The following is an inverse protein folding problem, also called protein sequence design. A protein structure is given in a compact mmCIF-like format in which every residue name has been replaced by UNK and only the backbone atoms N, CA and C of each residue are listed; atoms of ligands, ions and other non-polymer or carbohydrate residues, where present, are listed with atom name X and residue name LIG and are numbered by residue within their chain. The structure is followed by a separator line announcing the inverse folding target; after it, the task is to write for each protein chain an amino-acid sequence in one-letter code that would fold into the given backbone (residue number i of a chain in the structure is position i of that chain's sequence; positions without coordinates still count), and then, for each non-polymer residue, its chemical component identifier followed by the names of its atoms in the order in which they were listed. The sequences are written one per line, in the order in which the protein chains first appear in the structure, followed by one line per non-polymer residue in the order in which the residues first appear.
data_IF_109603223683
#
_entry.id   IF_109603223683
#
_cell.length_a   1.000
_cell.length_b   1.000
_cell.length_c   1.000
_cell.angle_alpha   90.00
_cell.angle_beta   90.00
_cell.angle_gamma   90.00
#
_symmetry.space_group_name_H-M   'P 1'
#
loop_
_entity.id
_entity.type
_entity.pdbx_description
1 polymer ?
#
# COMPACT_ATOMS: atom_id res chain seq x y z
N UNK A 1 -17.63 -36.53 10.40
CA UNK A 1 -17.01 -35.89 10.84
C UNK A 1 -15.87 -35.12 9.78
N UNK A 2 -16.19 -33.85 9.34
CA UNK A 2 -15.55 -33.04 8.57
C UNK A 2 -13.86 -32.42 9.25
N UNK A 3 -12.81 -33.09 8.78
CA UNK A 3 -11.41 -33.02 8.59
C UNK A 3 -11.48 -31.22 8.79
N UNK A 4 -11.39 -30.38 9.56
CA UNK A 4 -11.22 -28.84 9.88
C UNK A 4 -9.62 -29.15 9.52
N UNK A 5 -9.34 -28.67 7.97
CA UNK A 5 -7.95 -28.81 7.51
C UNK A 5 -7.41 -27.37 8.33
N UNK A 6 -7.13 -27.58 9.56
CA UNK A 6 -5.82 -26.82 9.88
C UNK A 6 -5.23 -26.51 8.71
N UNK A 7 -5.60 -25.09 8.38
CA UNK A 7 -4.04 -24.13 7.41
C UNK A 7 -2.97 -24.15 8.25
N UNK A 8 -2.12 -25.26 7.39
CA UNK A 8 -0.52 -25.20 7.71
C UNK A 8 -0.08 -24.09 8.43
N UNK A 9 0.00 -24.19 9.76
CA UNK A 9 0.30 -22.23 10.34
C UNK A 9 1.69 -22.15 9.71
N UNK A 10 2.56 -23.00 9.07
CA UNK A 10 3.28 -23.06 8.37
C UNK A 10 3.58 -22.15 7.05
N UNK A 11 2.42 -22.54 5.99
CA UNK A 11 2.03 -21.72 5.04
C UNK A 11 1.07 -20.48 4.90
N UNK A 12 0.58 -20.24 5.93
CA UNK A 12 -0.25 -18.50 6.55
C UNK A 12 1.13 -17.87 6.58
N UNK A 13 1.92 -18.32 7.95
CA UNK A 13 3.22 -17.45 8.17
C UNK A 13 4.28 -16.99 6.56
N UNK A 14 4.30 -18.03 6.10
CA UNK A 14 4.65 -17.46 4.94
C UNK A 14 4.12 -16.50 3.80
N UNK A 15 2.91 -16.62 3.68
CA UNK A 15 2.45 -15.74 2.55
C UNK A 15 2.43 -14.41 3.53
N UNK A 16 2.22 -14.47 4.68
CA UNK A 16 2.40 -13.06 5.95
C UNK A 16 3.80 -12.37 5.63
N UNK A 17 4.85 -13.70 6.04
CA UNK A 17 6.18 -12.72 5.64
C UNK A 17 6.55 -12.14 4.13
N UNK A 18 5.58 -12.68 3.21
CA UNK A 18 6.12 -12.27 2.03
C UNK A 18 5.11 -10.78 2.09
N UNK A 19 3.55 -10.63 2.62
CA UNK A 19 3.14 -9.54 2.40
C UNK A 19 3.89 -8.62 3.47
N UNK A 20 4.35 -8.39 4.51
CA UNK A 20 5.83 -7.72 5.19
C UNK A 20 6.74 -7.23 4.25
N UNK A 21 7.69 -8.43 3.33
CA UNK A 21 8.24 -8.02 2.72
C UNK A 21 7.66 -6.74 1.28
N UNK A 22 6.57 -7.06 0.78
CA UNK A 22 6.03 -5.91 -0.13
C UNK A 22 5.82 -4.51 0.57
N UNK A 23 5.37 -4.83 1.75
CA UNK A 23 5.04 -3.47 2.45
C UNK A 23 6.91 -2.74 2.70
N UNK A 24 7.72 -3.81 3.40
CA UNK A 24 9.41 -2.97 3.05
C UNK A 24 9.16 -2.55 1.74
N UNK A 25 9.24 -3.42 0.78
CA UNK A 25 10.21 -3.29 -0.76
C UNK A 25 8.70 -1.36 -1.05
N UNK A 26 7.97 -1.21 -0.24
CA UNK A 26 6.76 -0.02 -0.90
C UNK A 26 7.31 1.10 -0.10
N UNK A 27 7.68 0.66 1.14
CA UNK A 27 8.57 1.84 2.32
C UNK A 27 9.19 2.56 1.08
N UNK A 28 10.52 1.15 0.81
CA UNK A 28 12.16 1.68 0.48
C UNK A 28 11.83 2.25 -0.65
N UNK A 29 10.79 1.78 -1.98
CA UNK A 29 10.83 2.67 -2.82
C UNK A 29 10.16 3.98 -2.03
N UNK A 30 9.21 4.03 -1.77
CA UNK A 30 8.41 5.74 -1.48
C UNK A 30 9.87 6.37 -0.68
N UNK A 31 10.58 5.92 0.47
CA UNK A 31 11.99 6.69 0.77
C UNK A 31 12.73 6.70 -0.14
N UNK A 32 13.23 5.91 -1.07
CA UNK A 32 14.07 6.58 -2.22
C UNK A 32 13.59 7.88 -3.09
N UNK A 33 12.46 7.76 -3.70
CA UNK A 33 11.51 8.38 -4.33
C UNK A 33 11.89 10.36 -3.76
N UNK A 34 11.62 10.07 -2.51
CA UNK A 34 11.45 11.54 -1.94
C UNK A 34 12.89 11.62 -1.50
N UNK A 35 13.81 10.90 -1.01
CA UNK A 35 15.33 11.50 -1.27
C UNK A 35 15.92 11.56 -2.53
N UNK A 36 15.38 11.21 -3.39
CA UNK A 36 15.63 11.65 -4.79
C UNK A 36 15.69 13.10 -5.07
N UNK A 37 14.86 13.88 -4.55
CA UNK A 37 14.09 15.31 -4.42
C UNK A 37 15.02 16.07 -3.84
N UNK A 38 14.94 15.48 -1.87
CA UNK A 38 15.98 16.47 -1.18
C UNK A 38 17.56 16.50 -1.81
N UNK A 39 17.75 15.76 -2.36
CA UNK A 39 19.12 15.47 -2.16
C UNK A 39 20.01 16.49 -2.57
N UNK A 40 19.69 17.35 -3.31
CA UNK A 40 20.38 19.16 -3.99
C UNK A 40 19.62 20.38 -3.72
N UNK A 41 19.45 21.08 -2.72
CA UNK A 41 19.69 22.11 -2.72
C UNK A 41 20.10 23.14 -3.30
N UNK A 42 20.10 23.78 -4.86
CA UNK A 42 20.63 24.54 -5.27
C UNK A 42 21.58 23.80 -6.60
N UNK A 43 21.03 22.43 -7.34
CA UNK A 43 21.40 21.79 -8.32
C UNK A 43 20.34 22.06 -9.19
N UNK A 44 20.68 23.22 -10.37
CA UNK A 44 19.28 23.61 -11.16
C UNK A 44 19.42 23.03 -12.47
N UNK A 45 20.09 21.86 -12.09
CA UNK A 45 20.15 21.57 -13.69
C UNK A 45 19.89 19.78 -13.19
N UNK A 46 18.58 19.47 -13.72
CA UNK A 46 17.82 18.36 -14.38
C UNK A 46 18.05 18.01 -15.24
N UNK A 47 19.53 17.56 -16.09
CA UNK A 47 19.78 18.14 -17.33
C UNK A 47 20.50 16.72 -17.12
N UNK A 48 18.86 15.75 -18.13
CA UNK A 48 19.45 14.59 -19.46
C UNK A 48 17.85 13.32 -19.02
N UNK A 49 17.52 13.72 -20.43
CA UNK A 49 16.23 12.76 -20.32
C UNK A 49 16.46 11.07 -19.54
N UNK A 50 17.16 10.45 -19.34
CA UNK A 50 17.71 9.58 -18.52
C UNK A 50 17.23 9.36 -17.27
N UNK A 51 17.25 10.69 -16.24
CA UNK A 51 17.48 10.58 -14.76
C UNK A 51 15.41 10.91 -15.22
N UNK A 52 14.26 11.27 -15.81
CA UNK A 52 13.23 11.03 -15.99
C UNK A 52 12.77 9.85 -16.29
N UNK A 53 13.06 9.40 -17.37
CA UNK A 53 12.88 7.40 -16.98
C UNK A 53 12.54 6.89 -16.27
N UNK A 54 14.21 7.36 -15.43
CA UNK A 54 14.79 6.40 -13.96
C UNK A 54 13.19 6.93 -12.97
N UNK A 55 12.37 8.18 -12.83
CA UNK A 55 11.34 8.57 -12.05
C UNK A 55 10.24 7.50 -12.81
N UNK A 56 10.04 7.66 -13.57
CA UNK A 56 8.87 6.72 -14.55
C UNK A 56 8.95 5.33 -14.10
N UNK A 57 9.99 5.20 -14.10
CA UNK A 57 9.94 3.47 -13.93
C UNK A 57 9.59 3.36 -12.45
N UNK A 58 10.54 3.77 -11.18
CA UNK A 58 10.28 3.91 -10.43
C UNK A 58 8.59 3.76 -9.62
N UNK A 59 7.82 5.01 -10.42
CA UNK A 59 6.39 4.89 -9.92
C UNK A 59 5.90 3.82 -10.73
N UNK A 60 6.16 3.87 -12.16
CA UNK A 60 5.66 2.16 -12.84
C UNK A 60 5.70 0.98 -11.96
N UNK A 61 7.21 0.48 -10.95
CA UNK A 61 7.61 -0.26 -9.85
C UNK A 61 6.24 -0.06 -8.70
N UNK A 62 6.05 1.30 -8.03
CA UNK A 62 5.38 1.65 -6.84
C UNK A 62 4.32 1.36 -7.48
N UNK A 63 3.32 1.83 -8.51
CA UNK A 63 2.03 1.30 -8.66
C UNK A 63 2.23 0.10 -8.71
N UNK A 64 3.00 -0.93 -9.15
CA UNK A 64 2.75 -2.02 -9.23
C UNK A 64 2.56 -2.85 -7.89
N UNK A 65 3.74 -2.29 -7.26
CA UNK A 65 3.65 -2.61 -5.35
C UNK A 65 2.31 -2.51 -4.62
N UNK A 66 1.75 -1.18 -5.34
CA UNK A 66 0.50 -0.81 -4.42
C UNK A 66 -0.71 -1.89 -5.21
N UNK A 67 -0.77 -2.36 -6.21
CA UNK A 67 -1.36 -3.29 -6.49
C UNK A 67 -1.22 -4.90 -6.33
N UNK A 68 -0.20 -5.27 -6.22
CA UNK A 68 0.46 -6.69 -5.06
C UNK A 68 -0.09 -6.22 -3.79
N UNK A 69 -0.18 -5.35 -3.15
CA UNK A 69 -0.38 -5.16 -1.94
C UNK A 69 -2.02 -5.64 -1.56
N UNK A 70 -2.67 -5.32 -2.51
CA UNK A 70 -4.02 -5.23 -2.74
C UNK A 70 -4.81 -7.26 -2.47
N UNK A 71 -3.88 -7.57 -3.42
CA UNK A 71 -3.84 -8.38 -4.35
C UNK A 71 -3.66 -9.54 -3.09
N UNK A 72 -2.64 -9.03 -2.38
CA UNK A 72 -1.73 -10.01 -1.47
C UNK A 72 -2.93 -10.02 -0.30
N UNK A 73 -3.51 -8.98 0.00
CA UNK A 73 -4.43 -8.59 1.26
C UNK A 73 -5.56 -9.20 0.68
N UNK A 74 -5.89 -9.40 -0.16
CA UNK A 74 -7.25 -10.08 -0.63
C UNK A 74 -7.04 -11.91 -0.18
N UNK A 75 -5.86 -12.55 -0.83
CA UNK A 75 -5.10 -13.58 -1.20
C UNK A 75 -5.48 -14.17 0.50
N UNK A 76 -4.49 -13.17 1.96
CA UNK A 76 -4.97 -13.53 2.96
C UNK A 76 -6.46 -13.94 3.56
N UNK A 77 -6.87 -12.80 3.14
CA UNK A 77 -8.64 -13.05 3.89
C UNK A 77 -9.56 -14.31 3.12
N UNK A 78 -8.70 -14.28 1.92
CA UNK A 78 -9.72 -15.21 1.28
C UNK A 78 -9.55 -16.85 2.26
N UNK A 79 -8.59 -16.82 2.81
CA UNK A 79 -8.29 -18.04 3.12
C UNK A 79 -9.06 -18.23 4.44
N UNK A 80 -9.72 -17.25 4.70
CA UNK A 80 -10.70 -17.45 6.28
C UNK A 80 -11.90 -17.92 6.08
N UNK A 81 -12.16 -18.21 7.42
CA UNK A 81 -13.64 -19.31 7.16
C UNK A 81 -14.78 -18.03 6.44
N UNK A 82 -14.81 -16.97 6.93
CA UNK A 82 -15.89 -15.66 6.73
C UNK A 82 -15.98 -15.78 5.44
N UNK A 83 -14.83 -15.85 4.77
CA UNK A 83 -14.72 -16.07 2.98
C UNK A 83 -15.60 -16.87 2.26
N UNK A 84 -14.85 -18.20 2.80
CA UNK A 84 -15.03 -19.41 1.94
C UNK A 84 -16.91 -19.75 2.27
N UNK A 85 -17.58 -19.30 3.18
CA UNK A 85 -18.97 -19.35 3.43
C UNK A 85 -19.94 -17.99 3.48
N UNK A 86 -19.48 -17.11 2.79
CA UNK A 86 -20.28 -16.11 2.05
C UNK A 86 -20.49 -15.31 3.22
N UNK A 87 -19.66 -15.26 4.55
CA UNK A 87 -20.16 -14.60 5.27
C UNK A 87 -19.22 -12.84 5.12
N UNK A 88 -19.48 -12.68 4.14
CA UNK A 88 -18.70 -10.93 3.96
C UNK A 88 -19.11 -9.75 4.56
N UNK A 89 -20.48 -10.03 4.89
CA UNK A 89 -20.77 -8.81 5.44
C UNK A 89 -19.89 -8.40 6.64
N UNK A 90 -19.96 -9.92 7.45
CA UNK A 90 -19.20 -9.86 8.97
C UNK A 90 -17.99 -9.12 8.81
N UNK A 91 -17.12 -9.92 7.39
CA UNK A 91 -15.81 -9.61 7.67
C UNK A 91 -15.80 -8.16 7.00
N UNK A 92 -16.23 -7.47 6.06
CA UNK A 92 -16.64 -6.13 5.61
C UNK A 92 -16.74 -4.90 6.84
N UNK A 93 -17.63 -5.34 7.95
CA UNK A 93 -17.90 -4.38 9.47
C UNK A 93 -16.08 -4.86 9.87
N UNK A 94 -15.51 -5.89 10.26
CA UNK A 94 -14.68 -6.51 10.99
C UNK A 94 -13.14 -5.10 9.87
N UNK A 95 -12.65 -5.39 8.87
CA UNK A 95 -11.84 -5.11 8.30
C UNK A 95 -12.48 -3.64 7.38
N UNK A 96 -13.36 -3.02 7.91
CA UNK A 96 -14.06 -1.55 7.44
C UNK A 96 -13.31 -0.80 7.27
N UNK A 97 -11.90 -0.32 8.26
CA UNK A 97 -11.02 0.32 8.26
C UNK A 97 -10.21 0.44 7.22
N UNK A 98 -9.58 -1.14 6.86
CA UNK A 98 -9.03 -1.16 5.60
C UNK A 98 -9.33 -0.52 4.50
N UNK A 99 -11.11 -1.24 4.03
CA UNK A 99 -11.69 -1.04 3.35
C UNK A 99 -11.94 0.41 2.64
N UNK A 100 -12.18 1.15 3.83
CA UNK A 100 -11.84 2.75 3.85
C UNK A 100 -10.96 3.04 3.44
N UNK A 101 -9.77 2.55 3.97
CA UNK A 101 -8.23 3.42 3.78
C UNK A 101 -7.61 2.87 2.61
N UNK A 102 -7.87 2.37 1.75
CA UNK A 102 -7.37 1.41 0.82
C UNK A 102 -7.45 3.03 -0.53
N UNK A 103 -9.04 2.85 -0.52
CA UNK A 103 -9.35 3.84 -1.92
C UNK A 103 -9.07 5.27 -1.54
N UNK A 104 -8.70 5.81 -0.25
CA UNK A 104 -7.72 6.92 0.20
C UNK A 104 -6.77 6.94 -0.04
N UNK A 105 -5.84 6.05 -0.01
CA UNK A 105 -4.70 5.76 0.34
C UNK A 105 -4.05 5.93 -1.51
N UNK A 106 -4.80 5.13 -2.25
CA UNK A 106 -4.46 5.08 -4.03
C UNK A 106 -5.13 6.37 -4.22
N UNK A 107 -6.08 7.28 -3.85
CA UNK A 107 -6.49 8.62 -4.42
C UNK A 107 -5.36 9.42 -3.63
N UNK A 108 -5.28 9.75 -2.90
CA UNK A 108 -3.63 10.40 -2.33
C UNK A 108 -2.10 10.06 -3.25
N UNK A 109 -2.14 8.91 -3.18
CA UNK A 109 -1.13 8.20 -4.01
C UNK A 109 -1.43 8.54 -5.70
N UNK A 110 -2.05 8.61 -6.10
CA UNK A 110 -2.09 8.93 -7.76
C UNK A 110 -2.51 10.37 -7.62
N UNK A 111 -2.86 11.53 -6.45
CA UNK A 111 -2.52 12.86 -6.69
C UNK A 111 -1.37 13.37 -6.69
N UNK A 112 -0.58 12.52 -5.28
CA UNK A 112 1.14 13.04 -5.19
C UNK A 112 1.59 12.90 -6.99
N UNK A 113 1.88 11.51 -7.19
CA UNK A 113 2.05 11.13 -8.33
C UNK A 113 1.56 11.90 -9.30
N UNK A 114 0.52 12.00 -10.04
CA UNK A 114 -0.30 12.79 -10.72
C UNK A 114 0.32 13.89 -10.99
N UNK A 115 0.02 14.91 -10.02
CA UNK A 115 1.00 16.46 -9.91
C UNK A 115 2.20 16.17 -10.18
N UNK A 116 3.35 15.21 -9.80
CA UNK A 116 4.18 15.18 -10.01
C UNK A 116 4.70 14.97 -11.54
N UNK A 117 4.20 14.03 -12.14
CA UNK A 117 4.17 14.03 -13.87
C UNK A 117 3.48 14.84 -14.81
N UNK A 118 2.46 15.88 -13.96
CA UNK A 118 1.87 17.16 -14.36
C UNK A 118 2.83 18.29 -14.94
N UNK A 119 4.04 18.41 -13.61
CA UNK A 119 4.85 19.38 -12.87
C UNK A 119 6.44 18.77 -14.25
N UNK A 120 6.64 17.82 -13.95
CA UNK A 120 7.65 17.82 -14.82
C UNK A 120 7.55 17.26 -16.36
N UNK A 121 6.67 17.10 -17.11
CA UNK A 121 5.85 17.30 -18.27
C UNK A 121 5.68 18.75 -18.44
N UNK A 122 5.46 19.54 -17.84
CA UNK A 122 4.80 21.19 -18.09
C UNK A 122 6.34 22.15 -18.15
N UNK A 123 7.04 21.85 -17.08
CA UNK A 123 8.28 22.65 -16.97
C UNK A 123 9.48 22.31 -17.66
N UNK A 124 10.46 23.10 -18.61
CA UNK A 124 10.65 22.65 -19.59
C UNK A 124 12.79 23.39 -19.24
N UNK A 125 12.90 23.99 -17.98
CA UNK A 125 14.04 24.95 -17.35
C UNK A 125 14.70 24.52 -16.54
N UNK A 126 13.86 24.53 -15.34
CA UNK A 126 14.18 24.35 -14.01
C UNK A 126 12.73 23.67 -13.26
N UNK A 127 13.12 22.49 -12.82
CA UNK A 127 11.86 21.64 -11.97
C UNK A 127 11.55 22.08 -10.30
N UNK A 128 10.90 23.33 -9.38
CA UNK A 128 10.94 23.29 -8.51
C UNK A 128 9.96 22.41 -8.20
N UNK A 129 9.59 21.60 -7.76
CA UNK A 129 8.06 20.65 -7.19
C UNK A 129 7.77 21.51 -5.89
N UNK A 130 8.59 21.92 -4.74
CA UNK A 130 8.57 22.36 -4.06
C UNK A 130 7.57 23.62 -4.26
N UNK A 131 7.84 24.46 -5.46
CA UNK A 131 7.29 25.57 -5.50
C UNK A 131 5.34 25.43 -5.93
N UNK A 132 5.12 24.53 -6.04
CA UNK A 132 3.52 23.99 -6.10
C UNK A 132 3.32 24.05 -4.82
N UNK A 133 2.56 25.19 -4.39
CA UNK A 133 1.64 24.56 -3.07
C UNK A 133 0.40 23.73 -3.12
N UNK A 134 -0.06 23.48 -4.29
CA UNK A 134 -1.09 22.01 -4.20
C UNK A 134 -0.09 20.48 -3.90
N UNK A 135 1.35 20.74 -4.35
CA UNK A 135 1.94 19.37 -4.15
C UNK A 135 2.64 19.36 -2.91
N UNK A 136 2.66 20.05 -1.68
CA UNK A 136 3.44 20.23 -0.75
C UNK A 136 2.55 19.61 0.28
N UNK A 137 0.91 20.45 -0.20
CA UNK A 137 -0.02 20.02 0.80
C UNK A 137 -0.46 18.57 0.63
N UNK A 138 -0.83 17.78 -0.57
CA UNK A 138 -0.73 16.55 -1.03
C UNK A 138 0.51 15.81 -0.03
N UNK A 139 1.70 16.06 -0.75
CA UNK A 139 2.68 15.45 -0.19
C UNK A 139 2.19 15.18 1.47
N UNK A 140 2.03 16.12 2.17
CA UNK A 140 1.95 15.93 3.76
C UNK A 140 0.74 15.18 4.04
N UNK A 141 -0.35 15.51 3.68
CA UNK A 141 -1.40 15.00 3.57
C UNK A 141 -0.80 13.29 3.56
N UNK A 142 -0.73 12.81 2.15
CA UNK A 142 -0.01 11.40 1.76
C UNK A 142 1.05 11.27 3.23
N UNK A 143 2.16 11.78 3.41
CA UNK A 143 2.74 11.67 4.46
C UNK A 143 2.26 10.94 5.73
N UNK A 144 2.02 12.13 5.97
CA UNK A 144 1.42 11.31 7.46
C UNK A 144 -0.22 10.24 7.17
N UNK A 145 -0.46 9.59 6.25
CA UNK A 145 -1.76 9.25 5.93
C UNK A 145 -0.88 7.75 6.21
N UNK A 146 -0.09 7.48 4.99
CA UNK A 146 1.05 6.60 4.78
C UNK A 146 1.19 6.04 6.22
N UNK A 147 1.71 6.39 7.25
CA UNK A 147 1.99 6.06 8.45
C UNK A 147 0.87 5.44 9.22
N UNK A 148 -0.13 6.30 8.96
CA UNK A 148 -1.26 5.19 9.32
C UNK A 148 -1.96 4.48 9.48
N UNK A 149 -1.70 4.58 7.76
CA UNK A 149 -2.03 3.33 6.89
C UNK A 149 -1.32 1.87 6.70
N UNK A 150 -0.34 1.94 7.00
CA UNK A 150 1.12 1.25 7.49
C UNK A 150 0.52 0.39 8.65
N UNK A 151 0.65 1.12 9.91
CA UNK A 151 0.25 0.60 11.61
C UNK A 151 -1.32 0.10 11.04
N UNK A 152 -2.22 0.63 10.23
CA UNK A 152 -3.47 -0.42 10.16
C UNK A 152 -3.13 -1.66 9.24
N UNK A 153 -2.53 -1.50 8.35
CA UNK A 153 -2.09 -2.83 7.56
C UNK A 153 -2.15 -3.58 8.35
N UNK A 154 -0.72 -3.52 9.14
CA UNK A 154 0.10 -4.48 10.27
C UNK A 154 -0.51 -5.12 11.13
N UNK A 155 -1.55 -4.27 11.71
CA UNK A 155 -2.39 -4.69 12.84
C UNK A 155 -3.83 -5.45 12.51
N UNK A 156 -4.01 -5.04 11.54
CA UNK A 156 -5.31 -5.89 11.02
C UNK A 156 -4.50 -7.35 10.10
N UNK A 157 -3.57 -7.35 9.83
CA UNK A 157 -3.07 -8.66 9.35
C UNK A 157 -2.36 -9.52 10.36
N UNK A 158 -1.68 -9.19 11.40
CA UNK A 158 -1.91 -9.45 12.35
C UNK A 158 -3.00 -10.33 13.14
N UNK A 159 -3.97 -9.51 12.98
CA UNK A 159 -5.29 -9.95 13.63
C UNK A 159 -6.02 -10.84 12.75
N UNK A 160 -5.61 -10.70 11.55
CA UNK A 160 -6.16 -12.19 10.77
C UNK A 160 -5.32 -13.34 10.79
N UNK A 161 -4.11 -13.48 11.28
CA UNK A 161 -3.32 -14.29 11.94
C UNK A 161 -4.05 -15.31 12.91
N UNK A 162 -4.89 -14.87 13.55
CA UNK A 162 -5.62 -15.44 14.84
C UNK A 162 -6.60 -16.51 14.57
N UNK A 163 -6.27 -17.54 14.81
CA UNK A 163 -7.15 -18.95 14.55
C UNK A 163 -8.45 -18.65 14.55
N UNK A 164 -9.30 -18.04 15.33
CA UNK A 164 -10.40 -17.79 15.62
C UNK A 164 -11.42 -17.32 13.78
N UNK A 165 -10.51 -16.92 12.67
CA UNK A 165 -11.13 -17.00 11.43
C UNK A 165 -11.19 -17.57 10.86
N UNK A 166 -10.04 -19.05 11.81
CA UNK A 166 -9.99 -20.13 10.17
C UNK A 166 -11.11 -20.91 11.07
N UNK A 167 -11.94 -21.13 12.42
CA UNK A 167 -12.76 -21.95 13.16
C UNK A 167 -13.96 -21.64 13.01
N UNK A 168 -15.10 -22.65 12.73
CA UNK A 168 -16.77 -22.29 12.92
C UNK A 168 -17.22 -22.06 13.66
N UNK A 169 -17.06 -22.39 14.71
CA UNK A 169 -17.77 -22.43 15.98
C UNK A 169 -17.73 -20.52 16.63
N UNK A 170 -17.15 -20.11 15.96
CA UNK A 170 -17.31 -18.81 16.70
C UNK A 170 -18.53 -18.23 15.90
N UNK A 171 -18.56 -18.47 14.58
CA UNK A 171 -19.27 -18.02 13.74
C UNK A 171 -20.45 -18.22 13.22
N UNK A 172 -21.31 -19.66 13.44
CA UNK A 172 -22.32 -20.21 13.55
C UNK A 172 -22.93 -20.49 14.44
N UNK A 173 -22.52 -19.43 15.62
CA UNK A 173 -23.23 -19.63 16.94
C UNK A 173 -23.90 -18.48 17.02
N UNK A 174 -23.67 -17.36 16.49
CA UNK A 174 -24.46 -15.64 15.94
C UNK A 174 -25.55 -15.95 15.24
#
# INVERSE_FOLDING_TARGET
MARAELVEARSFGAKLMFFYFLLLCDVITNAYTYYGECAIPGQEDYTSGTENIIVLIFFGIQGGIQVLIICWLFFLVWQTFLFRFGLIGILCREFLSIFLAFPVHLILFGLEKGLRLEIVMNETTVINLWSHPGYEIVYWVRSIFMVFFYVLLIEKTLTLGSPQYYKPHKWLVM
#
